data_IF_633792540724
#
_entry.id   IF_633792540724
#
_cell.length_a   1.000
_cell.length_b   1.000
_cell.length_c   1.000
_cell.angle_alpha   90.00
_cell.angle_beta   90.00
_cell.angle_gamma   90.00
#
_symmetry.space_group_name_H-M   'P 1'
#
loop_
_entity.id
_entity.type
_entity.pdbx_description
1 polymer ?
#
# COMPACT_ATOMS: atom_id res chain seq x y z
N UNK A 1 7.14 56.28 10.64
CA UNK A 1 7.57 57.53 10.20
C UNK A 1 6.60 58.41 9.39
N UNK A 2 6.19 59.33 9.65
CA UNK A 2 5.27 60.30 8.91
C UNK A 2 6.12 61.17 8.38
N UNK A 3 5.98 61.58 7.30
CA UNK A 3 7.01 62.84 6.95
C UNK A 3 5.53 64.14 6.73
N UNK A 4 6.64 65.25 6.98
CA UNK A 4 5.14 66.76 7.45
C UNK A 4 4.81 67.01 5.93
N UNK A 5 4.32 66.40 5.11
CA UNK A 5 3.47 67.28 3.87
C UNK A 5 1.98 66.46 3.83
N UNK A 6 1.71 64.98 4.51
CA UNK A 6 0.27 64.70 4.92
C UNK A 6 0.04 64.18 3.33
N UNK A 7 0.99 63.56 2.27
CA UNK A 7 0.98 62.33 1.22
C UNK A 7 1.54 61.19 1.56
N UNK A 8 0.36 59.91 1.29
CA UNK A 8 0.27 58.45 1.82
C UNK A 8 1.42 58.03 0.77
N UNK A 9 3.02 57.88 0.71
CA UNK A 9 3.60 57.09 -0.28
C UNK A 9 3.17 55.56 0.28
N UNK A 10 2.25 54.99 -0.71
CA UNK A 10 2.37 53.42 -0.83
C UNK A 10 3.71 53.10 -1.39
N UNK A 11 4.12 52.45 -0.76
CA UNK A 11 5.40 51.80 -0.83
C UNK A 11 5.13 50.42 -2.16
N UNK A 12 4.90 50.60 -3.04
CA UNK A 12 5.01 49.20 -4.14
C UNK A 12 6.62 48.82 -4.22
N UNK A 13 6.29 47.71 -3.09
CA UNK A 13 7.90 46.54 -2.99
C UNK A 13 7.93 45.52 -2.11
N UNK A 14 7.08 44.62 -2.74
CA UNK A 14 7.29 43.41 -2.37
C UNK A 14 6.51 42.10 -3.38
N UNK A 15 6.44 42.51 -4.67
CA UNK A 15 6.37 41.44 -5.69
C UNK A 15 7.34 40.54 -6.24
N UNK A 16 8.03 39.72 -5.38
CA UNK A 16 9.04 38.74 -5.89
C UNK A 16 9.85 37.81 -4.99
N UNK A 17 8.84 36.67 -5.15
CA UNK A 17 8.91 35.34 -4.54
C UNK A 17 8.32 34.33 -4.76
N UNK A 18 7.26 34.48 -5.57
CA UNK A 18 6.52 33.55 -5.90
C UNK A 18 6.08 32.83 -7.42
N UNK A 19 7.19 32.30 -8.01
CA UNK A 19 7.53 31.40 -9.03
C UNK A 19 8.18 30.01 -8.50
N UNK A 20 7.62 29.35 -8.61
CA UNK A 20 8.33 27.79 -8.77
C UNK A 20 7.98 26.77 -7.59
N UNK A 21 7.33 25.46 -7.92
CA UNK A 21 6.57 24.83 -8.65
C UNK A 21 5.05 24.21 -8.50
N UNK A 22 3.89 24.49 -8.76
CA UNK A 22 3.07 24.29 -9.12
C UNK A 22 3.29 22.74 -9.96
N UNK A 23 4.04 22.76 -10.52
CA UNK A 23 4.54 21.79 -11.78
C UNK A 23 5.02 20.46 -11.18
N UNK A 24 5.15 20.74 -9.91
CA UNK A 24 5.38 18.76 -9.25
C UNK A 24 4.29 18.55 -8.58
N UNK A 25 3.28 19.08 -8.34
CA UNK A 25 1.93 18.43 -7.45
C UNK A 25 0.82 17.67 -8.83
N UNK A 26 0.98 18.03 -10.11
CA UNK A 26 0.30 17.74 -11.17
C UNK A 26 1.15 16.52 -11.55
N UNK A 27 2.47 16.20 -11.15
CA UNK A 27 3.24 15.21 -12.04
C UNK A 27 3.15 14.12 -11.14
N UNK A 28 2.37 13.92 -10.00
CA UNK A 28 2.36 12.97 -8.64
C UNK A 28 0.92 12.66 -8.24
N UNK A 29 -0.23 13.34 -8.82
CA UNK A 29 -1.32 12.50 -8.78
C UNK A 29 -1.44 10.83 -9.24
N UNK A 30 -1.99 10.37 -7.54
CA UNK A 30 -2.27 8.63 -7.67
C UNK A 30 -3.28 8.03 -8.86
N UNK A 31 -4.04 9.26 -9.30
CA UNK A 31 -4.92 8.67 -10.63
C UNK A 31 -4.18 8.24 -12.09
N UNK A 32 -2.61 7.67 -11.80
CA UNK A 32 -2.01 7.87 -12.84
C UNK A 32 -1.59 6.89 -13.29
N UNK A 33 -2.52 5.54 -13.81
CA UNK A 33 -1.90 4.34 -13.99
C UNK A 33 -2.40 3.91 -15.31
N UNK A 34 -2.68 5.20 -16.42
CA UNK A 34 -3.53 4.38 -17.40
C UNK A 34 -2.83 5.70 -18.70
N UNK A 35 -1.76 5.20 -19.22
CA UNK A 35 -1.14 5.79 -21.28
C UNK A 35 0.02 5.22 -20.89
N UNK A 36 -0.02 3.93 -21.48
CA UNK A 36 1.08 3.41 -22.46
C UNK A 36 1.37 4.70 -23.57
N UNK A 37 2.63 4.92 -23.88
CA UNK A 37 2.74 5.24 -25.17
C UNK A 37 2.85 4.08 -26.23
N UNK A 38 1.93 3.52 -27.19
CA UNK A 38 2.23 2.47 -28.35
C UNK A 38 3.65 3.51 -29.36
N UNK A 39 4.46 2.73 -29.45
CA UNK A 39 5.71 3.75 -30.34
C UNK A 39 5.17 3.51 -31.50
N UNK A 40 4.82 4.76 -32.31
CA UNK A 40 4.89 4.76 -33.51
C UNK A 40 6.20 4.75 -34.52
N UNK A 41 5.74 3.35 -35.13
CA UNK A 41 6.63 3.36 -36.14
C UNK A 41 6.88 4.72 -37.39
N UNK A 42 7.86 5.18 -37.60
CA UNK A 42 8.74 5.98 -38.35
C UNK A 42 9.43 6.37 -38.38
N UNK A 43 10.82 5.68 -39.02
CA UNK A 43 11.51 5.79 -40.03
C UNK A 43 12.49 7.13 -40.33
N UNK A 44 13.76 7.06 -40.88
CA UNK A 44 14.60 7.53 -41.17
C UNK A 44 15.83 7.47 -40.07
N UNK A 45 16.72 7.36 -39.80
CA UNK A 45 17.55 7.02 -40.72
C UNK A 45 19.40 6.67 -40.25
N UNK A 46 19.80 5.44 -40.28
CA UNK A 46 21.25 5.81 -39.77
C UNK A 46 22.63 6.30 -40.72
N UNK A 47 23.15 7.24 -40.93
CA UNK A 47 24.51 7.43 -41.37
C UNK A 47 25.36 7.92 -40.41
N UNK A 48 26.76 7.31 -39.77
CA UNK A 48 27.89 7.56 -39.75
C UNK A 48 28.21 6.84 -38.29
N UNK A 49 28.91 5.59 -38.45
CA UNK A 49 29.76 5.20 -37.65
C UNK A 49 31.18 5.65 -38.30
N UNK A 50 32.79 6.32 -37.52
CA UNK A 50 33.37 4.75 -37.88
C UNK A 50 34.21 4.53 -36.47
N UNK A 51 34.19 3.14 -35.87
CA UNK A 51 35.24 2.41 -35.45
C UNK A 51 36.36 2.87 -34.46
N UNK A 52 36.78 1.94 -33.87
CA UNK A 52 37.97 2.03 -32.94
C UNK A 52 37.92 0.83 -31.56
N UNK A 53 38.56 -0.26 -31.76
CA UNK A 53 39.07 -0.91 -30.79
C UNK A 53 37.99 -1.67 -29.76
N UNK A 54 38.13 -3.20 -29.94
CA UNK A 54 39.05 -4.46 -30.10
C UNK A 54 39.75 -4.82 -28.71
N UNK A 55 39.05 -5.86 -27.87
CA UNK A 55 39.27 -6.84 -27.55
C UNK A 55 40.35 -7.39 -25.82
N UNK A 56 39.59 -8.02 -24.91
CA UNK A 56 40.71 -8.27 -23.93
C UNK A 56 39.79 -9.60 -23.57
N UNK A 57 40.49 -10.69 -23.99
CA UNK A 57 39.82 -12.36 -23.77
C UNK A 57 40.73 -12.67 -22.64
N UNK A 58 40.49 -13.17 -21.31
CA UNK A 58 41.54 -13.93 -20.61
C UNK A 58 40.29 -13.81 -18.96
N UNK A 59 40.44 -15.52 -18.27
CA UNK A 59 40.43 -16.18 -18.37
C UNK A 59 40.22 -17.22 -16.99
N UNK A 60 39.19 -17.99 -17.23
CA UNK A 60 38.49 -19.28 -16.36
C UNK A 60 39.85 -19.62 -15.64
N UNK A 61 40.36 -19.60 -14.49
CA UNK A 61 40.95 -21.09 -13.63
C UNK A 61 40.29 -21.68 -13.30
N UNK A 62 40.48 -23.25 -13.71
CA UNK A 62 39.93 -24.71 -13.30
C UNK A 62 40.64 -24.78 -11.84
N UNK A 63 39.62 -25.83 -10.84
CA UNK A 63 40.16 -26.38 -9.72
C UNK A 63 41.28 -27.30 -9.72
N UNK A 64 41.63 -27.62 -8.85
CA UNK A 64 42.59 -28.57 -8.31
C UNK A 64 42.13 -29.79 -7.30
N UNK A 65 41.51 -31.47 -7.99
CA UNK A 65 41.20 -32.10 -7.20
C UNK A 65 42.20 -32.46 -6.33
N UNK A 66 42.20 -32.95 -4.94
CA UNK A 66 43.41 -34.48 -4.79
C UNK A 66 42.65 -34.70 -3.05
N UNK A 67 41.33 -36.01 -3.04
CA UNK A 67 41.84 -36.74 -1.96
C UNK A 67 41.24 -38.21 -2.56
N UNK A 68 41.71 -39.61 -2.43
CA UNK A 68 41.64 -40.27 -3.07
C UNK A 68 40.91 -41.80 -1.89
N UNK A 69 40.43 -42.91 -2.62
CA UNK A 69 38.91 -43.62 -2.16
C UNK A 69 38.82 -44.27 -1.10
N UNK A 70 38.37 -44.85 -0.43
CA UNK A 70 37.72 -45.83 0.29
C UNK A 70 36.38 -46.24 -0.01
N UNK A 71 36.35 -47.25 -0.64
CA UNK A 71 35.78 -48.67 0.01
C UNK A 71 34.64 -48.87 0.07
N UNK A 72 34.64 -50.24 -0.86
CA UNK A 72 32.88 -50.70 -0.94
C UNK A 72 32.78 -51.53 0.03
N UNK A 73 30.98 -51.20 0.50
CA UNK A 73 30.26 -52.08 0.89
C UNK A 73 28.84 -51.98 0.56
N UNK A 74 28.74 -52.90 -0.41
CA UNK A 74 27.17 -53.06 -1.20
C UNK A 74 26.11 -53.47 0.05
N UNK A 75 25.56 -52.00 0.68
CA UNK A 75 23.86 -52.83 1.33
C UNK A 75 23.64 -53.49 0.23
N UNK A 76 22.56 -54.70 1.02
CA UNK A 76 21.59 -55.81 0.41
C UNK A 76 20.41 -54.89 0.05
N UNK A 77 19.91 -55.35 -1.25
CA UNK A 77 18.49 -54.94 -2.32
C UNK A 77 17.99 -55.45 -1.47
N UNK A 78 16.81 -54.45 -0.34
CA UNK A 78 15.49 -54.67 0.55
C UNK A 78 14.43 -55.20 -1.14
N UNK A 79 13.86 -56.42 -1.11
CA UNK A 79 13.25 -56.94 -1.86
C UNK A 79 12.13 -56.15 -0.80
N UNK A 80 11.39 -55.77 -2.11
CA UNK A 80 9.72 -55.57 -2.51
C UNK A 80 9.04 -56.77 -2.26
N UNK A 81 8.19 -56.91 -1.04
CA UNK A 81 6.92 -58.26 -1.58
C UNK A 81 5.62 -57.40 -2.22
N UNK A 82 5.70 -58.06 -3.55
CA UNK A 82 4.70 -57.55 -4.38
C UNK A 82 4.70 -56.78 -5.65
N UNK A 83 5.36 -58.17 -6.15
CA UNK A 83 6.08 -57.63 -7.76
C UNK A 83 4.74 -58.53 -8.28
N UNK A 84 3.47 -58.77 -8.42
CA UNK A 84 2.68 -59.69 -9.51
C UNK A 84 2.93 -59.10 -10.57
N UNK A 85 3.34 -60.54 -11.72
CA UNK A 85 3.96 -60.12 -12.93
C UNK A 85 2.41 -59.65 -13.97
N UNK A 86 3.11 -58.82 -14.53
CA UNK A 86 2.71 -58.34 -15.57
C UNK A 86 2.08 -59.60 -16.82
N UNK A 87 1.37 -59.69 -17.70
CA UNK A 87 1.24 -60.41 -19.06
C UNK A 87 1.23 -59.41 -19.96
N UNK A 88 2.38 -59.59 -21.15
CA UNK A 88 2.53 -59.06 -22.09
C UNK A 88 1.22 -58.79 -23.09
N UNK A 89 0.30 -57.58 -23.60
CA UNK A 89 -0.54 -57.44 -24.84
C UNK A 89 -0.03 -55.91 -24.82
N UNK A 90 -0.21 -55.45 -25.99
CA UNK A 90 -0.21 -54.30 -26.76
C UNK A 90 -1.53 -53.89 -26.75
N UNK A 91 -1.57 -53.10 -25.58
CA UNK A 91 -3.08 -52.26 -25.21
C UNK A 91 -2.29 -50.73 -25.29
N UNK A 92 -2.37 -50.46 -25.74
CA UNK A 92 -1.92 -49.00 -26.28
C UNK A 92 -2.66 -48.03 -24.59
N UNK A 93 -2.26 -47.63 -23.88
CA UNK A 93 -2.98 -47.19 -21.88
C UNK A 93 -3.86 -46.04 -22.98
N UNK A 94 -5.43 -46.19 -22.45
CA UNK A 94 -6.22 -44.94 -22.75
C UNK A 94 -5.72 -43.58 -22.38
N UNK A 95 -5.74 -42.63 -23.35
CA UNK A 95 -5.19 -41.07 -22.80
C UNK A 95 -5.74 -41.16 -21.48
N UNK A 96 -5.07 -40.51 -20.12
CA UNK A 96 -6.01 -40.04 -18.97
C UNK A 96 -6.99 -38.96 -19.39
N UNK A 97 -7.81 -38.77 -19.81
CA UNK A 97 -8.81 -37.76 -20.25
C UNK A 97 -8.65 -37.10 -18.93
N UNK A 98 -7.98 -36.61 -18.48
CA UNK A 98 -8.28 -35.50 -17.24
C UNK A 98 -8.57 -34.27 -17.28
N UNK A 99 -9.97 -34.05 -18.04
CA UNK A 99 -10.77 -32.94 -18.55
C UNK A 99 -11.78 -33.43 -18.10
N UNK A 100 -12.76 -33.51 -16.75
CA UNK A 100 -13.39 -33.18 -16.25
C UNK A 100 -13.31 -32.03 -15.68
N UNK A 101 -13.59 -30.71 -16.71
CA UNK A 101 -13.69 -29.71 -16.46
C UNK A 101 -15.31 -29.66 -16.00
N UNK A 102 -15.44 -29.85 -14.76
CA UNK A 102 -16.57 -30.08 -13.90
C UNK A 102 -17.08 -28.49 -14.52
N UNK A 103 -18.27 -28.33 -15.18
CA UNK A 103 -18.83 -27.04 -15.46
C UNK A 103 -19.27 -25.85 -14.55
N UNK A 104 -19.41 -26.60 -13.45
CA UNK A 104 -20.44 -26.27 -12.20
C UNK A 104 -19.13 -25.75 -11.32
N UNK A 105 -17.75 -25.63 -11.68
CA UNK A 105 -17.15 -24.73 -10.27
C UNK A 105 -16.36 -23.61 -11.17
N UNK A 106 -17.09 -22.94 -11.30
CA UNK A 106 -17.29 -21.37 -11.46
C UNK A 106 -16.25 -21.25 -10.59
N UNK A 107 -14.55 -20.73 -11.18
CA UNK A 107 -13.15 -20.36 -10.37
C UNK A 107 -13.81 -18.55 -10.91
N UNK A 108 -13.68 -17.74 -9.51
CA UNK A 108 -14.88 -16.58 -9.67
C UNK A 108 -13.00 -15.32 -10.21
N UNK A 109 -13.71 -14.47 -10.78
CA UNK A 109 -12.91 -13.84 -11.77
C UNK A 109 -12.59 -12.55 -10.62
N UNK A 110 -11.93 -12.95 -9.86
CA UNK A 110 -10.87 -11.99 -8.80
C UNK A 110 -10.19 -10.88 -9.11
N UNK A 111 -9.78 -10.80 -10.31
CA UNK A 111 -9.61 -9.82 -10.80
C UNK A 111 -10.29 -8.87 -11.33
N UNK A 112 -11.74 -9.31 -11.68
CA UNK A 112 -12.50 -8.27 -12.36
C UNK A 112 -13.13 -7.58 -10.93
N UNK A 113 -13.64 -8.43 -9.90
CA UNK A 113 -14.09 -8.15 -8.86
C UNK A 113 -13.06 -7.10 -7.92
N UNK A 114 -11.98 -7.20 -8.16
CA UNK A 114 -10.92 -5.79 -7.39
C UNK A 114 -10.93 -5.05 -8.23
N UNK A 115 -10.97 -5.09 -10.15
CA UNK A 115 -11.25 -3.68 -10.51
C UNK A 115 -12.41 -3.09 -10.24
N UNK A 116 -13.43 -3.76 -10.10
CA UNK A 116 -15.00 -3.13 -9.93
C UNK A 116 -14.83 -2.65 -8.54
N UNK A 117 -14.14 -2.89 -7.27
CA UNK A 117 -13.66 -2.48 -5.79
C UNK A 117 -13.36 -1.23 -5.74
N UNK A 118 -11.88 -0.98 -7.10
CA UNK A 118 -11.61 0.19 -7.21
C UNK A 118 -12.08 1.38 -7.88
N UNK A 119 -12.72 0.80 -8.44
CA UNK A 119 -13.78 2.11 -9.24
C UNK A 119 -14.77 2.21 -8.46
N UNK A 120 -15.02 1.44 -7.56
CA UNK A 120 -16.19 2.00 -6.65
C UNK A 120 -15.18 3.36 -5.19
N UNK A 121 -14.24 2.75 -4.56
CA UNK A 121 -13.45 3.11 -4.16
C UNK A 121 -12.61 4.73 -4.68
N UNK A 122 -12.18 4.12 -5.60
CA UNK A 122 -12.49 5.66 -6.70
C UNK A 122 -13.16 6.88 -6.59
N UNK A 123 -14.66 6.26 -7.17
CA UNK A 123 -15.52 7.47 -7.00
C UNK A 123 -15.77 7.67 -5.31
N UNK A 124 -15.96 6.91 -4.35
CA UNK A 124 -15.79 7.45 -3.08
C UNK A 124 -14.91 8.61 -2.72
N UNK A 125 -13.49 8.84 -3.23
CA UNK A 125 -12.66 9.23 -3.26
C UNK A 125 -12.80 11.00 -3.12
N UNK A 126 -12.29 11.77 -2.39
CA UNK A 126 -12.64 13.44 -2.56
C UNK A 126 -11.64 13.99 -3.40
N UNK A 127 -12.19 15.21 -3.85
CA UNK A 127 -10.98 15.80 -4.52
C UNK A 127 -9.74 16.32 -3.46
N UNK A 128 -8.34 16.19 -4.02
CA UNK A 128 -7.30 16.69 -3.26
C UNK A 128 -7.72 18.29 -2.40
N UNK A 129 -8.14 19.04 -3.35
CA UNK A 129 -8.50 20.44 -2.67
C UNK A 129 -9.53 20.27 -1.68
N UNK A 130 -10.44 19.42 -1.54
CA UNK A 130 -11.27 19.41 -0.29
C UNK A 130 -10.89 18.39 0.79
N UNK A 131 -9.63 17.96 0.49
CA UNK A 131 -8.94 17.22 1.56
C UNK A 131 -7.81 17.88 2.30
N UNK A 132 -7.21 18.35 1.48
CA UNK A 132 -6.40 20.05 2.20
C UNK A 132 -7.39 20.78 2.95
N UNK A 133 -6.46 21.03 4.53
CA UNK A 133 -7.25 21.73 5.45
C UNK A 133 -8.61 21.06 5.98
N UNK A 134 -8.56 19.69 5.82
CA UNK A 134 -10.33 19.23 5.94
C UNK A 134 -10.38 18.68 7.48
N UNK A 135 -8.84 18.37 8.23
CA UNK A 135 -8.51 18.39 9.19
C UNK A 135 -7.50 19.04 9.64
N UNK A 136 -7.30 19.53 11.51
CA UNK A 136 -5.99 20.10 12.19
C UNK A 136 -5.19 19.37 12.88
N UNK A 137 -5.51 17.85 12.66
CA UNK A 137 -4.50 16.71 13.03
C UNK A 137 -5.07 15.67 12.67
N UNK A 138 -3.80 14.71 11.99
CA UNK A 138 -4.37 13.62 11.35
C UNK A 138 -4.00 12.29 12.25
N UNK A 139 -4.48 11.13 12.48
CA UNK A 139 -4.60 9.69 13.45
C UNK A 139 -4.39 8.92 12.26
N UNK A 140 -3.02 8.40 12.31
CA UNK A 140 -2.70 6.93 11.65
C UNK A 140 -2.94 6.25 12.56
N UNK A 141 -4.09 4.95 12.47
CA UNK A 141 -4.30 3.82 13.60
C UNK A 141 -3.71 3.06 13.08
N UNK A 142 -2.67 1.91 13.25
CA UNK A 142 -2.06 0.92 12.84
C UNK A 142 -3.31 -0.51 13.94
N UNK A 143 -3.42 -1.53 12.29
CA UNK A 143 -4.62 -2.09 13.09
C UNK A 143 -3.59 -3.70 13.40
N UNK A 144 -3.58 -4.50 13.99
CA UNK A 144 -3.51 -5.84 14.31
C UNK A 144 -4.53 -6.76 14.40
N UNK A 145 -4.44 -7.80 13.63
CA UNK A 145 -5.62 -8.70 14.00
C UNK A 145 -4.87 -10.04 14.27
N UNK A 146 -4.44 -10.79 15.62
CA UNK A 146 -4.21 -12.37 16.60
C UNK A 146 -5.20 -12.74 15.99
N UNK A 147 -6.80 -12.59 16.66
CA UNK A 147 -7.78 -13.32 16.89
C UNK A 147 -8.25 -13.90 15.61
N UNK A 148 -8.23 -14.92 15.25
CA UNK A 148 -8.55 -15.91 13.86
C UNK A 148 -9.91 -15.56 13.40
N UNK A 149 -10.29 -15.27 11.81
CA UNK A 149 -11.31 -14.69 12.02
C UNK A 149 -12.16 -15.81 11.48
N UNK A 150 -13.34 -15.84 11.69
CA UNK A 150 -14.47 -16.78 11.81
C UNK A 150 -14.82 -17.33 10.31
N UNK A 151 -14.84 -18.52 10.09
CA UNK A 151 -14.97 -19.25 8.61
C UNK A 151 -16.35 -18.62 8.33
N UNK A 152 -16.29 -18.25 6.73
CA UNK A 152 -17.02 -17.65 6.09
C UNK A 152 -17.59 -16.32 6.31
N UNK A 153 -17.45 -15.53 7.43
CA UNK A 153 -17.85 -14.29 8.01
C UNK A 153 -16.89 -13.00 6.84
N UNK A 154 -16.87 -13.03 6.16
CA UNK A 154 -16.31 -12.28 5.15
C UNK A 154 -14.99 -11.67 5.58
N UNK A 155 -15.11 -9.96 5.09
CA UNK A 155 -14.02 -8.98 5.66
C UNK A 155 -14.62 -8.94 7.04
N UNK A 156 -13.40 -8.42 7.97
CA UNK A 156 -13.26 -8.30 9.10
C UNK A 156 -14.37 -6.60 8.92
N UNK A 157 -15.02 -6.36 10.13
CA UNK A 157 -16.05 -4.98 10.42
C UNK A 157 -14.99 -4.48 11.33
N UNK A 158 -15.18 -3.27 10.90
CA UNK A 158 -14.31 -1.71 11.49
C UNK A 158 -15.51 -0.60 11.86
N UNK A 159 -15.73 -0.44 13.13
CA UNK A 159 -16.96 0.89 13.47
C UNK A 159 -15.52 1.58 13.17
N UNK A 160 -15.59 3.19 12.26
CA UNK A 160 -14.41 3.94 12.93
C UNK A 160 -15.79 5.15 13.25
N UNK A 161 -15.49 5.83 14.32
CA UNK A 161 -16.62 7.15 14.86
C UNK A 161 -15.58 8.41 15.10
N UNK A 162 -16.09 9.28 14.09
CA UNK A 162 -15.40 10.66 13.77
C UNK A 162 -16.39 11.86 14.31
N UNK A 163 -17.59 11.58 14.41
CA UNK A 163 -18.85 12.38 15.26
C UNK A 163 -18.30 13.14 16.59
N UNK A 164 -18.15 12.49 17.07
CA UNK A 164 -16.74 13.76 18.23
C UNK A 164 -15.51 14.35 18.11
N UNK A 165 -15.32 14.36 17.15
CA UNK A 165 -14.05 14.54 16.67
C UNK A 165 -13.74 15.10 15.13
N UNK A 166 -14.77 16.36 14.50
CA UNK A 166 -14.83 17.16 13.54
C UNK A 166 -13.70 17.76 12.93
N UNK A 167 -12.74 17.71 13.69
CA UNK A 167 -11.63 18.53 13.08
C UNK A 167 -10.16 17.34 13.05
N UNK A 168 -10.16 16.39 13.43
CA UNK A 168 -9.46 15.32 13.02
C UNK A 168 -9.80 14.46 11.98
N UNK A 169 -8.75 13.94 11.25
CA UNK A 169 -8.78 12.72 10.06
C UNK A 169 -8.07 11.70 10.19
N UNK A 170 -8.39 10.49 9.99
CA UNK A 170 -8.04 9.06 10.11
C UNK A 170 -7.57 8.30 8.94
N UNK A 171 -6.35 7.83 9.11
CA UNK A 171 -5.92 6.67 7.87
C UNK A 171 -5.40 5.98 8.75
N UNK A 172 -6.74 4.16 8.28
CA UNK A 172 -6.35 3.31 8.41
C UNK A 172 -5.26 2.22 7.99
N UNK A 173 -3.97 2.16 8.88
CA UNK A 173 -3.20 0.83 8.27
C UNK A 173 -3.50 -0.40 8.54
N UNK A 174 -3.48 -1.47 7.40
CA UNK A 174 -3.63 -2.82 7.84
C UNK A 174 -3.21 -3.96 6.73
N UNK A 175 -2.76 -4.66 7.60
CA UNK A 175 -2.71 -5.89 6.67
C UNK A 175 -3.71 -7.03 6.53
N UNK A 176 -4.91 -6.99 7.23
CA UNK A 176 -5.86 -7.81 7.20
C UNK A 176 -7.05 -7.55 6.49
N UNK A 177 -7.97 -7.91 5.33
CA UNK A 177 -8.79 -7.83 4.89
C UNK A 177 -10.28 -7.12 5.72
N UNK A 178 -10.63 -5.91 5.67
CA UNK A 178 -11.60 -4.93 6.24
C UNK A 178 -13.12 -4.47 5.45
N UNK A 179 -13.92 -4.29 5.91
CA UNK A 179 -14.88 -4.00 5.74
C UNK A 179 -15.09 -2.47 7.12
N UNK A 180 -14.81 -1.55 6.04
CA UNK A 180 -14.91 0.09 7.38
C UNK A 180 -16.35 0.43 7.25
N UNK A 181 -16.90 0.59 8.68
CA UNK A 181 -18.08 1.64 8.57
C UNK A 181 -17.54 3.02 9.16
N UNK A 182 -17.90 4.20 8.05
CA UNK A 182 -16.97 5.38 9.21
C UNK A 182 -18.58 6.38 9.49
N UNK A 183 -18.71 6.94 10.70
CA UNK A 183 -19.29 7.65 11.21
C UNK A 183 -18.73 8.88 11.36
N UNK A 184 -19.43 10.44 11.17
CA UNK A 184 -18.76 11.39 11.13
C UNK A 184 -20.00 12.83 11.09
N UNK A 185 -19.64 13.46 11.70
CA UNK A 185 -20.42 14.83 11.58
C UNK A 185 -19.41 15.90 11.52
N UNK A 186 -20.35 16.77 10.34
CA UNK A 186 -21.32 16.11 9.61
C UNK A 186 -21.06 14.69 8.95
N UNK A 187 -21.88 14.37 7.95
CA UNK A 187 -22.43 13.23 7.79
C UNK A 187 -21.69 13.35 6.55
N UNK A 188 -21.30 14.25 5.58
CA UNK A 188 -21.28 14.39 4.42
C UNK A 188 -19.57 14.89 4.62
N UNK A 189 -18.89 15.38 5.66
CA UNK A 189 -17.49 15.84 5.67
C UNK A 189 -16.74 14.80 4.80
N UNK A 190 -16.06 15.52 3.77
CA UNK A 190 -15.23 15.22 2.66
C UNK A 190 -13.66 14.92 3.80
N UNK A 191 -13.34 13.67 2.96
CA UNK A 191 -11.91 13.34 3.24
C UNK A 191 -11.56 13.03 4.58
N UNK A 192 -12.35 12.51 5.35
CA UNK A 192 -12.27 12.20 6.64
C UNK A 192 -11.50 10.87 7.39
N UNK A 193 -11.43 9.43 6.61
CA UNK A 193 -11.01 8.68 6.39
C UNK A 193 -10.01 8.17 5.24
N UNK A 194 -8.50 8.17 5.13
CA UNK A 194 -7.57 7.37 4.10
C UNK A 194 -7.48 5.52 4.89
N UNK A 195 -6.82 5.22 4.06
CA UNK A 195 -6.65 3.69 4.01
C UNK A 195 -5.22 3.06 3.47
N UNK A 196 -4.52 2.72 4.02
CA UNK A 196 -3.26 2.30 3.56
C UNK A 196 -3.27 0.55 4.06
N UNK A 197 -3.15 -0.67 3.09
CA UNK A 197 -3.73 -1.69 3.17
C UNK A 197 -2.69 -2.72 2.41
N UNK A 198 -2.33 -3.55 2.98
CA UNK A 198 -1.64 -5.21 2.51
C UNK A 198 -3.06 -5.73 1.75
N UNK A 199 -3.93 -5.80 1.98
CA UNK A 199 -5.13 -6.51 2.03
C UNK A 199 -6.02 -5.93 1.49
N UNK A 200 -7.42 -6.20 0.39
CA UNK A 200 -8.39 -5.86 0.24
C UNK A 200 -9.47 -5.43 1.49
N UNK A 201 -10.35 -4.10 1.13
CA UNK A 201 -10.98 -3.44 2.41
C UNK A 201 -12.09 -2.76 1.38
N UNK A 202 -13.12 -2.92 2.09
CA UNK A 202 -14.35 -2.04 1.74
C UNK A 202 -14.91 -1.02 2.40
N UNK A 203 -15.94 0.05 2.29
CA UNK A 203 -16.87 0.51 2.97
C UNK A 203 -18.20 0.05 2.90
N UNK A 204 -18.62 -0.02 4.02
CA UNK A 204 -19.66 -0.80 4.68
C UNK A 204 -20.53 0.24 4.22
N UNK A 205 -20.35 1.95 3.82
CA UNK A 205 -21.53 2.91 3.10
C UNK A 205 -20.47 4.35 2.49
N UNK A 206 -20.34 3.38 0.97
CA UNK A 206 -19.59 4.53 0.69
C UNK A 206 -20.50 5.74 0.40
N UNK A 207 -19.97 6.67 0.03
CA UNK A 207 -20.28 8.03 -0.46
C UNK A 207 -19.50 8.52 -1.31
N UNK A 208 -19.86 9.62 -2.42
CA UNK A 208 -18.87 10.47 -2.84
C UNK A 208 -18.08 10.97 -1.90
N UNK A 209 -16.82 11.54 -1.67
CA UNK A 209 -16.12 12.36 -1.21
C UNK A 209 -15.61 12.24 0.33
N UNK A 210 -16.06 10.81 0.91
CA UNK A 210 -15.66 10.54 2.13
C UNK A 210 -14.46 9.53 2.34
N UNK A 211 -13.92 9.06 1.79
CA UNK A 211 -12.24 9.14 1.27
C UNK A 211 -11.50 9.99 1.44
N UNK A 212 -10.00 10.12 2.04
CA UNK A 212 -9.20 11.01 1.54
C UNK A 212 -8.45 10.48 0.16
N UNK A 213 -8.58 9.27 0.13
CA UNK A 213 -7.57 8.16 -0.76
C UNK A 213 -7.50 7.25 -0.15
N UNK A 214 -6.97 6.23 -0.62
CA UNK A 214 -6.41 5.04 -0.48
C UNK A 214 -4.95 4.14 -1.18
N UNK A 215 -4.21 3.74 -0.50
CA UNK A 215 -3.37 2.97 -1.11
C UNK A 215 -3.31 1.58 -0.83
N UNK A 216 -3.55 0.21 -1.76
CA UNK A 216 -3.84 -0.91 -1.44
C UNK A 216 -3.03 -1.95 -2.70
N UNK A 217 -2.30 -2.91 -1.91
CA UNK A 217 -1.58 -3.87 -2.82
C UNK A 217 -3.12 -4.29 -4.02
N UNK A 218 -4.13 -4.93 -3.24
CA UNK A 218 -5.30 -5.58 -4.49
C UNK A 218 -6.13 -4.98 -5.13
N UNK A 219 -5.29 -3.53 -4.93
CA UNK A 219 -6.05 -2.34 -5.27
C UNK A 219 -4.81 -1.45 -6.30
N UNK A 220 -3.94 -2.06 -6.84
CA UNK A 220 -2.54 -1.82 -7.94
C UNK A 220 -1.69 -0.72 -7.08
N UNK A 221 -1.40 -0.40 -5.82
CA UNK A 221 -0.62 0.25 -5.04
C UNK A 221 1.23 -0.37 -4.99
N UNK A 222 1.93 0.13 -5.66
CA UNK A 222 3.02 -0.47 -5.42
C UNK A 222 3.59 -0.91 -4.28
N UNK A 223 3.39 0.15 -3.49
CA UNK A 223 3.79 -0.14 -1.54
C UNK A 223 2.96 0.49 -1.19
N UNK A 224 2.63 -0.24 0.03
CA UNK A 224 1.43 0.36 1.15
C UNK A 224 2.20 0.76 2.48
N UNK A 225 2.12 1.45 3.71
CA UNK A 225 2.53 1.50 4.59
C UNK A 225 2.62 0.52 5.63
N UNK A 226 3.82 -0.15 5.88
CA UNK A 226 3.84 -1.66 7.14
C UNK A 226 2.90 -1.08 8.40
N UNK A 227 2.12 -1.62 9.42
CA UNK A 227 1.84 -1.30 10.70
C UNK A 227 2.92 -1.72 11.63
N UNK A 228 3.02 -0.18 12.08
CA UNK A 228 4.73 0.05 12.84
C UNK A 228 4.58 -1.11 14.14
N UNK A 229 4.46 -2.31 14.14
CA UNK A 229 4.05 -2.98 15.28
C UNK A 229 5.85 -3.20 15.80
N UNK A 230 5.69 -3.19 17.30
CA UNK A 230 7.02 -2.72 18.02
C UNK A 230 7.63 -4.87 17.99
N UNK A 231 6.46 -4.94 17.86
CA UNK A 231 7.30 -7.16 17.99
C UNK A 231 8.01 -7.21 16.14
N UNK A 232 7.55 -6.70 15.25
CA UNK A 232 7.59 -6.33 13.86
C UNK A 232 9.09 -5.02 13.31
N UNK A 233 9.15 -4.34 14.41
CA UNK A 233 9.77 -2.90 14.41
C UNK A 233 11.11 -3.61 13.63
N UNK A 234 11.42 -2.64 12.26
CA UNK A 234 12.77 -2.83 11.91
C UNK A 234 13.28 -1.22 11.20
N UNK A 235 14.48 -1.03 10.82
CA UNK A 235 14.97 0.33 10.23
C UNK A 235 14.17 0.64 8.80
N UNK A 236 14.07 -0.35 8.16
CA UNK A 236 12.90 0.00 6.67
C UNK A 236 11.79 -0.41 6.76
N UNK A 237 11.13 -0.60 7.81
CA UNK A 237 10.17 -0.53 8.30
C UNK A 237 9.29 0.76 9.06
N UNK A 238 10.34 1.65 9.43
CA UNK A 238 9.86 2.66 10.35
C UNK A 238 10.24 3.71 8.94
N UNK A 239 11.28 3.44 8.20
CA UNK A 239 11.30 4.13 6.67
C UNK A 239 10.00 4.61 6.14
N UNK A 240 9.36 3.23 5.69
CA UNK A 240 8.46 2.95 4.89
C UNK A 240 7.41 3.98 5.38
N UNK A 241 6.64 3.45 7.03
CA UNK A 241 5.87 3.93 7.35
C UNK A 241 6.05 5.59 7.33
N UNK A 242 7.32 5.82 7.68
CA UNK A 242 7.59 7.48 7.82
C UNK A 242 7.16 8.17 6.32
N UNK A 243 7.59 7.67 5.57
CA UNK A 243 7.39 8.09 4.28
C UNK A 243 6.12 8.32 3.94
N UNK A 244 5.36 6.98 4.43
CA UNK A 244 3.79 7.37 4.03
C UNK A 244 3.34 7.83 4.95
N UNK A 245 3.71 8.34 6.12
CA UNK A 245 3.10 9.71 6.79
C UNK A 245 3.26 10.98 6.58
N UNK A 246 4.40 10.76 5.48
CA UNK A 246 4.72 12.77 5.29
C UNK A 246 3.51 12.87 4.14
N UNK A 247 3.47 11.57 3.38
CA UNK A 247 2.55 11.25 1.98
C UNK A 247 1.25 11.96 2.62
N UNK A 248 0.57 11.37 3.60
CA UNK A 248 -0.44 11.26 3.98
C UNK A 248 -0.40 13.13 4.84
N UNK A 249 0.50 13.33 5.54
CA UNK A 249 0.61 14.72 5.99
C UNK A 249 0.38 15.47 5.10
N UNK A 250 1.28 16.00 3.33
CA UNK A 250 0.82 16.48 2.67
C UNK A 250 -0.21 16.47 1.84
N UNK A 251 -1.33 15.29 2.07
CA UNK A 251 -2.38 15.27 0.98
C UNK A 251 -3.74 16.01 2.07
N UNK A 252 -3.19 16.37 3.24
CA UNK A 252 -4.02 16.84 4.02
C UNK A 252 -3.84 18.97 4.37
N UNK A 253 -2.48 18.55 3.95
CA UNK A 253 -1.94 19.94 4.39
C UNK A 253 -1.45 20.01 5.22
N UNK A 254 -0.92 19.27 6.12
CA UNK A 254 -0.55 19.43 7.61
C UNK A 254 0.96 19.01 7.93
N UNK A 255 1.45 20.11 9.20
CA UNK A 255 3.00 19.58 9.22
C UNK A 255 3.05 18.22 10.04
N UNK A 256 3.72 17.41 9.49
CA UNK A 256 4.25 15.92 10.28
C UNK A 256 3.96 16.20 11.93
N UNK A 257 4.36 17.17 12.59
CA UNK A 257 4.02 17.48 14.11
C UNK A 257 2.72 17.62 14.74
N UNK A 258 1.27 17.66 13.42
CA UNK A 258 0.31 17.66 13.67
C UNK A 258 -0.56 15.97 13.47
N UNK A 259 0.73 14.95 13.24
CA UNK A 259 -0.02 13.69 13.28
C UNK A 259 0.72 12.45 14.62
N UNK A 260 -0.57 11.89 14.78
CA UNK A 260 -0.43 10.75 15.53
C UNK A 260 -0.43 9.63 15.21
N UNK A 261 0.52 8.49 15.91
CA UNK A 261 0.01 7.04 15.54
C UNK A 261 -0.46 6.44 17.05
N UNK A 262 -1.70 5.18 16.50
CA UNK A 262 -1.52 4.98 17.56
C UNK A 262 -2.09 3.30 16.91
N UNK A 263 -1.47 1.99 17.97
CA UNK A 263 -1.40 0.52 17.44
C UNK A 263 -2.34 -0.23 18.12
N UNK A 264 -3.45 -0.30 17.64
CA UNK A 264 -4.70 -1.05 18.23
C UNK A 264 -4.56 -2.80 17.91
N UNK A 265 -4.66 -3.68 18.59
CA UNK A 265 -5.14 -4.97 18.32
C UNK A 265 -6.22 -5.49 18.14
N UNK A 266 -6.95 -5.93 17.56
CA UNK A 266 -8.43 -6.64 17.43
C UNK A 266 -9.13 -5.54 17.61
N UNK A 267 -9.11 -4.00 16.92
CA UNK A 267 -10.47 -3.56 17.26
C UNK A 267 -11.55 -4.04 16.03
N UNK A 268 -12.64 -3.83 16.62
CA UNK A 268 -14.02 -4.25 16.11
C UNK A 268 -14.42 -2.26 15.91
N UNK A 269 -14.43 -1.46 17.13
CA UNK A 269 -14.85 -0.27 17.36
C UNK A 269 -13.38 0.83 17.45
N UNK A 270 -13.30 1.73 16.89
CA UNK A 270 -12.52 3.21 17.25
C UNK A 270 -13.08 4.47 17.42
N UNK A 271 -13.03 4.60 17.99
CA UNK A 271 -13.82 6.17 18.74
C UNK A 271 -13.04 7.42 18.58
N UNK A 272 -13.05 8.46 17.80
CA UNK A 272 -12.32 9.87 18.36
C UNK A 272 -13.22 10.83 18.34
N UNK A 273 -12.89 11.18 20.22
CA UNK A 273 -13.70 11.89 20.80
C UNK A 273 -12.89 13.13 21.43
N UNK A 274 -12.74 14.82 20.87
CA UNK A 274 -11.78 16.18 21.18
C UNK A 274 -10.13 15.18 20.75
N UNK A 275 -9.46 14.77 21.81
CA UNK A 275 -8.14 14.40 22.00
C UNK A 275 -7.97 13.11 21.94
N UNK A 276 -9.02 12.42 22.67
CA UNK A 276 -8.74 10.93 23.00
C UNK A 276 -8.96 10.20 21.81
N UNK A 277 -8.34 8.67 22.11
CA UNK A 277 -8.97 7.62 20.68
C UNK A 277 -9.97 6.49 21.88
N UNK A 278 -10.59 6.22 21.54
CA UNK A 278 -11.38 4.65 22.16
C UNK A 278 -11.63 3.86 22.08
N UNK A 279 -11.31 2.34 21.78
CA UNK A 279 -11.42 1.40 21.27
C UNK A 279 -11.61 0.40 22.39
N UNK A 280 -12.77 -0.43 21.70
CA UNK A 280 -12.75 -2.10 22.07
C UNK A 280 -11.57 -3.18 22.00
N UNK A 281 -10.76 -2.64 21.34
CA UNK A 281 -9.45 -2.92 21.39
C UNK A 281 -8.24 -2.88 22.12
N UNK A 282 -7.53 -3.90 21.92
CA UNK A 282 -6.02 -3.80 23.13
C UNK A 282 -5.10 -2.78 22.41
N UNK A 283 -5.11 -1.23 23.14
CA UNK A 283 -3.91 -0.65 22.21
C UNK A 283 -2.60 -0.92 22.91
N UNK A 284 -1.78 -1.09 22.03
CA UNK A 284 -0.38 -1.54 22.20
C UNK A 284 0.35 -0.65 21.62
N UNK A 285 0.20 0.40 21.23
CA UNK A 285 1.30 1.89 21.98
C UNK A 285 0.69 3.06 20.95
N UNK A 286 1.06 4.36 21.23
CA UNK A 286 0.98 5.70 20.86
C UNK A 286 1.68 6.42 20.58
N UNK A 287 2.47 7.15 19.32
CA UNK A 287 3.33 7.99 19.87
C UNK A 287 2.52 9.39 19.02
N UNK A 288 3.04 10.62 19.45
CA UNK A 288 2.61 11.80 18.88
C UNK A 288 3.16 12.97 18.57
N UNK A 289 2.90 13.93 18.01
CA UNK A 289 3.23 15.13 17.45
C UNK A 289 4.64 14.90 17.14
N UNK A 290 5.47 16.06 18.30
CA UNK A 290 7.25 16.37 18.45
C UNK A 290 7.91 14.92 18.70
N UNK A 291 7.40 13.96 19.12
CA UNK A 291 8.36 12.90 19.23
C UNK A 291 7.75 11.73 18.11
N UNK A 292 7.01 11.53 17.17
CA UNK A 292 6.56 11.23 15.79
C UNK A 292 7.54 11.52 14.99
N UNK A 293 7.56 13.04 15.18
CA UNK A 293 8.03 13.68 14.13
C UNK A 293 9.24 13.83 13.89
N UNK A 294 9.81 13.79 15.22
CA UNK A 294 11.03 13.25 15.72
C UNK A 294 11.81 12.09 14.91
N UNK A 295 11.10 10.88 15.64
CA UNK A 295 10.92 10.08 14.92
C UNK A 295 11.15 9.61 13.75
N UNK A 296 10.42 10.24 12.62
CA UNK A 296 10.48 10.38 11.55
C UNK A 296 11.12 11.55 10.56
N UNK A 297 12.54 11.51 11.71
CA UNK A 297 13.49 12.60 10.79
C UNK A 297 14.45 11.98 9.71
N UNK A 298 14.41 10.92 10.11
CA UNK A 298 15.90 10.32 9.23
C UNK A 298 15.35 10.10 8.09
#
# INVERSE_FOLDING_TARGET
MRDGSGRWRLGLAALGAVAIPVAVIAALDPRIGLLRPRPAVEAQGPGQDPAGQVQGVAQIPARPQDRPPSGGEQAPERSCPVCTAAPAGPEVPPPIRGMLQDPDIQIPDVAAERRGQRERLIGWTAHPDRVSGSATTLDLTGLVFTAPREAGAGYRRLAVDLAGAPDRAVVLVAEQPLTVALTTAPPDRAGALGVESRAAFSLAKGRPGRLAGFRALPYGAAEVAPVLDPLRFGPETLRDFCAALRLWAVQFGLPVWRTRYTLIENPTRIALSGETVQSDGTPRGRVSGRRLARLCRV
#
